data_IF_138212668834
#
_entry.id   IF_138212668834
#
_cell.length_a   1.000
_cell.length_b   1.000
_cell.length_c   1.000
_cell.angle_alpha   90.00
_cell.angle_beta   90.00
_cell.angle_gamma   90.00
#
_symmetry.space_group_name_H-M   'P 1'
#
loop_
_entity.id
_entity.type
_entity.pdbx_description
1 polymer ?
#
# COMPACT_ATOMS: atom_id res chain seq x y z
N UNK A 1 24.92 -3.81 44.94
CA UNK A 1 23.40 -3.23 44.81
C UNK A 1 23.80 -2.15 44.12
N UNK A 2 23.26 -1.47 42.67
CA UNK A 2 23.48 -0.36 41.56
C UNK A 2 22.17 0.98 42.38
N UNK A 3 22.89 1.81 42.43
CA UNK A 3 21.73 2.81 42.88
C UNK A 3 20.81 3.28 41.63
N UNK A 4 19.88 3.86 41.90
CA UNK A 4 18.63 4.11 40.80
C UNK A 4 18.75 5.73 40.58
N UNK A 5 18.78 6.20 39.61
CA UNK A 5 18.84 8.04 39.52
C UNK A 5 18.01 8.49 40.37
N UNK A 6 16.94 8.44 41.00
CA UNK A 6 16.47 8.89 42.05
C UNK A 6 16.69 8.82 43.26
N UNK A 7 17.63 7.69 43.46
CA UNK A 7 18.63 7.28 45.24
C UNK A 7 19.52 8.31 44.81
N UNK A 8 20.25 8.33 44.03
CA UNK A 8 21.38 9.32 43.70
C UNK A 8 21.17 10.89 43.70
N UNK A 9 19.95 11.36 43.15
CA UNK A 9 19.08 12.94 43.03
C UNK A 9 19.12 13.00 44.84
N UNK A 10 18.45 11.73 45.66
CA UNK A 10 17.89 12.66 46.96
C UNK A 10 19.43 12.55 47.38
N UNK A 11 20.26 11.83 47.61
CA UNK A 11 21.57 11.72 48.29
C UNK A 11 22.41 12.58 48.16
N UNK A 12 22.70 13.53 46.67
CA UNK A 12 22.91 15.02 46.26
C UNK A 12 22.35 15.84 47.38
N UNK A 13 21.19 16.13 47.24
CA UNK A 13 20.21 16.79 48.06
C UNK A 13 20.09 16.97 48.99
N UNK A 14 20.61 15.45 50.05
CA UNK A 14 20.88 15.58 51.53
C UNK A 14 22.25 15.87 51.94
N UNK A 15 23.43 15.18 50.87
CA UNK A 15 24.69 15.88 51.09
C UNK A 15 24.92 17.03 50.99
N UNK A 16 23.99 17.67 50.38
CA UNK A 16 24.31 19.32 50.27
C UNK A 16 23.93 20.60 51.37
N UNK A 17 23.57 19.41 52.49
CA UNK A 17 23.35 19.91 53.55
C UNK A 17 24.74 20.49 54.42
N UNK A 18 25.26 19.41 54.28
CA UNK A 18 26.72 19.37 55.09
C UNK A 18 27.87 20.31 54.47
N UNK A 19 27.06 20.80 53.23
CA UNK A 19 28.63 21.66 52.38
C UNK A 19 28.34 23.08 52.91
N UNK A 20 30.12 23.46 52.39
CA UNK A 20 29.78 24.97 52.21
C UNK A 20 28.87 25.69 51.27
N UNK A 21 28.57 26.78 51.46
CA UNK A 21 27.27 27.43 50.61
C UNK A 21 27.90 27.23 49.00
N UNK A 22 28.97 27.61 48.55
CA UNK A 22 29.53 27.47 46.67
C UNK A 22 29.31 25.81 46.49
N UNK A 23 30.12 24.84 47.42
CA UNK A 23 29.71 23.41 47.02
C UNK A 23 28.35 23.29 47.30
N UNK A 24 27.74 23.72 47.86
CA UNK A 24 26.19 23.00 48.08
C UNK A 24 25.29 23.83 46.95
N UNK A 25 25.64 24.62 46.28
CA UNK A 25 24.95 25.30 45.07
C UNK A 25 25.37 24.21 44.33
N UNK A 26 26.30 24.10 44.05
CA UNK A 26 26.79 23.35 42.44
C UNK A 26 26.36 21.94 42.89
N UNK A 27 26.06 21.34 43.95
CA UNK A 27 25.84 19.84 44.00
C UNK A 27 24.35 20.00 44.41
N UNK A 28 23.19 21.02 44.19
CA UNK A 28 21.99 20.96 44.20
C UNK A 28 21.60 21.27 42.57
N UNK A 29 22.68 22.12 41.84
CA UNK A 29 22.27 22.07 40.56
C UNK A 29 22.35 21.02 39.67
N UNK A 30 23.70 20.18 40.02
CA UNK A 30 24.22 18.68 39.14
C UNK A 30 22.92 17.83 40.02
N UNK A 31 22.25 17.86 40.97
CA UNK A 31 21.00 16.77 41.14
C UNK A 31 19.88 17.02 40.29
N UNK A 32 19.84 18.47 40.06
CA UNK A 32 18.47 19.20 39.45
C UNK A 32 18.83 18.66 37.86
N UNK A 33 19.73 18.89 37.51
CA UNK A 33 19.87 18.58 36.07
C UNK A 33 20.23 17.37 35.81
N UNK A 34 20.35 16.50 36.76
CA UNK A 34 20.68 14.51 36.61
C UNK A 34 19.03 14.35 36.73
N UNK A 35 17.72 15.29 37.50
CA UNK A 35 16.47 15.02 37.52
C UNK A 35 15.99 15.54 36.20
N UNK A 36 16.24 16.55 35.54
CA UNK A 36 15.76 17.06 34.49
C UNK A 36 16.25 15.95 33.58
N UNK A 37 17.07 15.42 33.64
CA UNK A 37 17.84 14.55 32.51
C UNK A 37 17.54 13.31 31.91
N UNK A 38 16.69 12.86 33.36
CA UNK A 38 16.18 11.45 33.87
C UNK A 38 14.49 11.77 33.35
N UNK A 39 14.04 12.74 33.69
CA UNK A 39 12.68 12.90 33.17
C UNK A 39 12.48 12.77 31.43
N UNK A 40 13.69 14.17 30.87
CA UNK A 40 13.42 13.57 29.73
C UNK A 40 13.86 12.70 29.06
N UNK A 41 14.79 11.77 29.65
CA UNK A 41 15.34 10.11 28.99
C UNK A 41 14.10 9.63 28.53
N UNK A 42 13.24 9.25 30.06
CA UNK A 42 12.01 8.31 30.31
C UNK A 42 10.89 9.03 28.83
N UNK A 43 10.56 10.13 29.22
CA UNK A 43 10.09 11.05 28.16
C UNK A 43 9.94 10.25 26.87
N UNK A 44 11.37 10.25 26.17
CA UNK A 44 12.51 10.12 24.77
C UNK A 44 11.98 8.91 25.25
N UNK A 45 12.28 8.32 25.68
CA UNK A 45 11.66 6.16 25.60
C UNK A 45 10.38 5.71 25.35
N UNK A 46 9.32 6.48 26.11
CA UNK A 46 7.75 5.90 25.83
C UNK A 46 7.87 6.68 24.76
N UNK A 47 7.99 7.96 24.09
CA UNK A 47 8.00 8.38 22.66
C UNK A 47 8.44 6.78 21.79
N UNK A 48 9.73 6.76 22.24
CA UNK A 48 10.46 5.77 21.05
C UNK A 48 9.53 4.22 21.35
N UNK A 49 9.05 3.94 22.26
CA UNK A 49 8.10 2.73 22.23
C UNK A 49 6.71 2.70 21.83
N UNK A 50 5.81 3.99 21.47
CA UNK A 50 5.22 4.63 21.15
C UNK A 50 5.39 4.32 19.52
N UNK A 51 6.03 5.30 18.90
CA UNK A 51 6.87 4.63 17.57
C UNK A 51 6.80 3.89 17.11
N UNK A 52 8.13 2.69 17.88
CA UNK A 52 8.00 1.47 17.37
C UNK A 52 6.50 0.14 17.09
N UNK A 53 5.79 0.60 18.10
CA UNK A 53 4.46 -0.11 18.09
C UNK A 53 3.86 0.09 16.85
N UNK A 54 3.69 1.65 16.76
CA UNK A 54 3.45 1.71 15.39
C UNK A 54 3.70 1.52 14.17
N UNK A 55 5.25 1.38 13.87
CA UNK A 55 6.26 1.07 12.83
C UNK A 55 5.68 -0.48 12.54
N UNK A 56 6.06 -1.63 14.20
CA UNK A 56 5.27 -2.66 13.98
C UNK A 56 4.00 -3.36 13.44
N UNK A 57 3.26 -2.22 13.93
CA UNK A 57 1.53 -2.43 13.37
C UNK A 57 1.56 -2.05 12.04
N UNK A 58 2.14 -1.23 11.64
CA UNK A 58 2.22 -0.19 9.97
C UNK A 58 2.85 -1.62 9.20
N UNK A 59 3.69 -2.50 9.74
CA UNK A 59 4.65 -3.66 8.88
C UNK A 59 4.05 -5.10 8.71
N UNK A 60 2.77 -5.07 10.38
CA UNK A 60 2.72 -5.90 9.62
C UNK A 60 0.85 -5.53 8.90
N UNK A 61 0.55 -4.94 8.91
CA UNK A 61 -0.88 -4.83 8.46
C UNK A 61 -0.47 -4.38 6.70
N UNK A 62 0.58 -3.80 6.20
CA UNK A 62 1.11 -3.87 5.36
C UNK A 62 1.37 -5.59 4.27
N UNK A 63 1.85 -6.20 5.23
CA UNK A 63 2.85 -7.61 4.73
C UNK A 63 3.89 -7.37 4.72
N UNK A 64 4.72 -6.12 4.78
CA UNK A 64 6.10 -5.73 4.53
C UNK A 64 7.03 -6.90 5.29
N UNK A 65 8.10 -7.34 4.75
CA UNK A 65 8.22 -8.27 5.17
C UNK A 65 9.69 -7.81 6.30
N UNK A 66 10.40 -8.74 7.14
CA UNK A 66 11.58 -8.29 7.98
C UNK A 66 12.45 -8.37 6.87
N UNK A 67 13.48 -6.98 7.44
CA UNK A 67 14.81 -6.10 6.88
C UNK A 67 14.56 -5.48 5.35
N UNK A 68 12.77 -5.18 5.33
CA UNK A 68 12.48 -4.33 4.32
C UNK A 68 11.98 -2.93 5.24
N UNK A 69 12.63 -1.97 4.31
CA UNK A 69 11.82 -0.79 4.32
C UNK A 69 10.60 -0.42 4.46
N UNK A 70 9.98 -0.48 5.72
CA UNK A 70 8.32 -0.18 5.82
C UNK A 70 8.09 1.09 4.87
N UNK A 71 8.53 2.08 4.99
CA UNK A 71 8.28 3.56 4.11
C UNK A 71 8.21 3.28 2.58
N UNK A 72 9.58 2.52 2.00
CA UNK A 72 9.15 2.28 0.65
C UNK A 72 8.42 1.46 0.37
N UNK A 73 8.37 0.53 1.48
CA UNK A 73 7.09 -0.65 1.41
C UNK A 73 5.39 -0.04 0.74
N UNK A 74 5.14 0.78 2.11
CA UNK A 74 3.71 1.43 1.67
C UNK A 74 4.00 2.41 1.01
N UNK A 75 4.91 2.96 0.20
CA UNK A 75 5.06 4.35 -0.70
C UNK A 75 4.49 3.46 -2.27
N UNK A 76 5.27 2.49 -2.57
CA UNK A 76 4.68 1.89 -3.67
C UNK A 76 3.56 1.57 -3.67
N UNK A 77 2.93 0.73 -2.63
CA UNK A 77 1.59 0.61 -2.46
C UNK A 77 0.59 1.72 -3.01
N UNK A 78 0.86 2.36 -1.95
CA UNK A 78 0.06 3.80 -2.58
C UNK A 78 0.33 4.55 -4.23
N UNK A 79 1.21 4.08 -4.97
CA UNK A 79 1.62 4.78 -5.83
C UNK A 79 0.71 3.59 -7.30
N UNK A 80 1.00 2.41 -6.94
CA UNK A 80 0.14 1.59 -7.54
C UNK A 80 -1.24 2.10 -7.45
N UNK A 81 -1.66 2.17 -6.22
CA UNK A 81 -2.97 2.44 -6.00
C UNK A 81 -3.32 3.31 -6.58
N UNK A 82 -2.76 4.39 -6.58
CA UNK A 82 -2.49 5.69 -7.60
C UNK A 82 -2.99 5.24 -9.46
N UNK A 83 -1.86 4.81 -9.88
CA UNK A 83 -1.95 4.09 -10.79
C UNK A 83 -3.38 3.65 -11.11
N UNK A 84 -3.72 2.35 -10.43
CA UNK A 84 -5.40 1.47 -10.28
C UNK A 84 -6.45 2.96 -10.52
N UNK A 85 -6.32 3.99 -9.22
CA UNK A 85 -7.21 4.97 -9.48
C UNK A 85 -7.39 5.36 -11.07
N UNK A 86 -6.57 5.89 -11.66
CA UNK A 86 -6.45 6.94 -12.67
C UNK A 86 -7.04 5.71 -13.70
N UNK A 87 -6.65 4.02 -13.97
CA UNK A 87 -7.38 3.30 -14.94
C UNK A 87 -6.62 3.37 -16.28
N UNK A 88 -6.62 2.98 -17.23
CA UNK A 88 -6.36 3.06 -18.88
C UNK A 88 -6.96 4.27 -19.84
N UNK A 89 -8.26 4.82 -19.23
CA UNK A 89 -8.98 6.04 -19.59
C UNK A 89 -10.22 6.41 -18.40
N UNK A 90 -10.82 7.24 -19.16
CA UNK A 90 -12.32 7.73 -18.72
C UNK A 90 -13.27 7.71 -19.61
N UNK A 91 -14.53 7.34 -19.25
CA UNK A 91 -15.82 7.58 -19.94
C UNK A 91 -16.45 8.96 -19.35
N UNK A 92 -17.59 9.36 -20.04
CA UNK A 92 -19.03 10.09 -19.82
C UNK A 92 -19.84 9.56 -20.69
N UNK A 93 -20.80 9.55 -19.99
CA UNK A 93 -22.14 8.51 -20.77
C UNK A 93 -23.22 10.10 -20.38
N UNK A 94 -24.23 10.50 -20.90
CA UNK A 94 -25.67 11.04 -20.81
C UNK A 94 -26.32 10.31 -21.86
N UNK A 95 -28.11 10.11 -21.76
CA UNK A 95 -28.84 10.06 -22.86
C UNK A 95 -28.77 10.71 -24.09
N UNK A 96 -28.25 11.98 -24.22
CA UNK A 96 -28.26 12.54 -25.49
C UNK A 96 -27.14 12.49 -26.12
N UNK A 97 -25.84 12.24 -24.88
CA UNK A 97 -24.16 13.01 -25.64
C UNK A 97 -24.24 11.25 -25.58
N UNK A 98 -24.53 10.00 -25.33
CA UNK A 98 -24.03 9.05 -25.68
C UNK A 98 -23.26 8.85 -25.20
N UNK A 99 -22.02 7.45 -25.31
CA UNK A 99 -20.89 6.96 -24.34
C UNK A 99 -19.88 7.82 -24.95
N UNK A 100 -18.84 8.98 -24.42
CA UNK A 100 -17.78 9.63 -25.23
C UNK A 100 -16.51 9.01 -24.36
N UNK A 101 -15.25 8.87 -24.90
CA UNK A 101 -14.13 8.32 -24.64
C UNK A 101 -13.18 9.50 -24.15
N UNK A 102 -12.69 9.86 -22.69
CA UNK A 102 -11.61 10.66 -22.62
C UNK A 102 -10.65 10.25 -22.39
N UNK A 103 -9.17 10.80 -22.39
CA UNK A 103 -7.84 10.33 -22.00
C UNK A 103 -7.67 10.24 -20.36
N UNK A 104 -8.29 11.65 -20.53
CA UNK A 104 -7.69 12.41 -18.71
C UNK A 104 -9.30 12.40 -18.13
N UNK A 105 -9.21 12.31 -16.48
CA UNK A 105 -10.30 12.76 -15.88
C UNK A 105 -10.68 14.11 -15.93
N UNK A 106 -10.00 15.28 -16.08
CA UNK A 106 -10.45 16.25 -16.39
C UNK A 106 -11.28 16.63 -17.66
N UNK A 107 -10.97 16.08 -18.45
CA UNK A 107 -11.68 16.24 -20.15
C UNK A 107 -13.15 15.46 -20.03
N UNK A 108 -13.21 14.27 -19.14
CA UNK A 108 -14.45 13.39 -18.92
C UNK A 108 -15.38 13.93 -18.01
N UNK A 109 -14.57 15.00 -16.87
CA UNK A 109 -15.51 15.73 -15.93
C UNK A 109 -16.55 16.58 -16.44
N UNK A 110 -15.15 17.52 -17.45
CA UNK A 110 -15.44 18.84 -18.48
C UNK A 110 -16.86 18.54 -18.94
N UNK A 111 -16.69 17.14 -19.65
CA UNK A 111 -18.03 16.42 -20.79
C UNK A 111 -19.11 16.36 -20.10
N UNK A 112 -19.49 15.88 -19.21
CA UNK A 112 -19.94 15.49 -18.01
C UNK A 112 -20.83 16.30 -17.28
N UNK A 113 -20.23 17.89 -17.19
CA UNK A 113 -20.75 19.37 -16.50
C UNK A 113 -21.34 20.06 -17.90
N UNK A 114 -20.67 20.09 -18.80
CA UNK A 114 -21.33 20.48 -20.18
C UNK A 114 -22.31 20.15 -20.48
N UNK A 115 -22.62 18.42 -20.31
CA UNK A 115 -23.54 18.17 -20.07
C UNK A 115 -24.92 18.31 -19.58
N UNK A 116 -24.44 18.58 -18.24
CA UNK A 116 -25.54 18.97 -17.02
C UNK A 116 -25.72 20.19 -17.39
N UNK A 117 -25.00 20.51 -17.94
CA UNK A 117 -24.88 22.62 -18.03
C UNK A 117 -26.31 22.61 -18.77
N UNK A 118 -26.26 22.29 -20.30
CA UNK A 118 -27.30 22.20 -21.08
C UNK A 118 -28.79 21.66 -20.41
N UNK A 119 -29.13 21.10 -19.39
CA UNK A 119 -30.50 21.12 -18.64
C UNK A 119 -30.56 21.94 -17.69
N UNK A 120 -29.83 23.08 -16.91
CA UNK A 120 -29.46 24.32 -16.30
C UNK A 120 -30.76 25.11 -16.59
N UNK A 121 -31.00 25.62 -17.89
CA UNK A 121 -31.38 26.32 -18.58
C UNK A 121 -33.15 25.94 -18.33
N UNK A 122 -33.37 24.96 -18.35
CA UNK A 122 -34.66 24.72 -18.54
C UNK A 122 -35.34 24.09 -17.18
N UNK A 123 -34.35 23.94 -16.32
CA UNK A 123 -34.52 23.15 -15.08
C UNK A 123 -35.47 23.69 -14.21
N UNK A 124 -36.01 25.45 -14.43
CA UNK A 124 -37.31 26.08 -13.55
C UNK A 124 -38.38 25.52 -12.95
N UNK A 125 -39.18 24.31 -13.98
CA UNK A 125 -39.95 23.78 -13.36
C UNK A 125 -39.04 22.52 -12.56
N UNK A 126 -37.99 21.88 -12.75
CA UNK A 126 -37.53 20.86 -12.09
C UNK A 126 -36.47 20.35 -12.92
N UNK A 127 -35.81 19.20 -12.20
CA UNK A 127 -34.42 18.88 -13.56
C UNK A 127 -35.29 17.80 -14.69
N UNK A 128 -34.93 17.51 -15.53
CA UNK A 128 -35.31 15.78 -16.73
C UNK A 128 -34.78 14.88 -15.72
N UNK A 129 -35.60 13.80 -15.75
CA UNK A 129 -34.89 12.35 -15.25
C UNK A 129 -34.06 11.90 -16.62
N UNK A 130 -33.66 12.68 -17.33
CA UNK A 130 -32.36 12.56 -17.97
C UNK A 130 -31.59 13.04 -17.68
N UNK A 131 -31.06 14.04 -16.74
CA UNK A 131 -30.12 13.96 -15.80
C UNK A 131 -29.38 13.19 -14.51
N UNK A 132 -30.14 12.33 -14.16
CA UNK A 132 -30.37 11.12 -13.60
C UNK A 132 -29.41 9.86 -14.43
N UNK A 133 -29.05 9.89 -15.89
CA UNK A 133 -28.20 8.82 -16.31
C UNK A 133 -26.97 9.56 -16.74
N UNK A 134 -26.83 10.97 -16.59
CA UNK A 134 -25.83 11.41 -16.72
C UNK A 134 -24.59 10.73 -15.76
N UNK A 135 -23.05 10.29 -16.23
CA UNK A 135 -22.29 10.07 -15.23
C UNK A 135 -21.00 10.15 -15.74
N UNK A 136 -19.81 9.52 -15.38
CA UNK A 136 -18.57 9.34 -15.32
C UNK A 136 -18.20 8.20 -14.68
N UNK A 137 -16.93 7.41 -15.41
CA UNK A 137 -16.54 6.06 -14.90
C UNK A 137 -15.11 6.34 -15.55
N UNK A 138 -14.19 5.42 -14.95
CA UNK A 138 -12.78 5.03 -15.27
C UNK A 138 -12.90 3.34 -16.11
N UNK A 139 -12.38 3.84 -17.08
CA UNK A 139 -11.91 2.33 -17.93
C UNK A 139 -10.76 1.64 -17.78
N UNK A 140 -11.00 0.46 -16.88
CA UNK A 140 -10.19 -0.19 -16.20
C UNK A 140 -8.87 -1.14 -17.40
N UNK A 141 -10.19 -1.51 -18.71
CA UNK A 141 -9.99 -2.46 -19.68
C UNK A 141 -10.39 -1.75 -21.15
N UNK A 142 -9.83 -1.33 -22.02
CA UNK A 142 -10.59 -1.10 -23.29
C UNK A 142 -10.53 -2.43 -24.45
N UNK A 143 -11.26 -2.78 -25.20
CA UNK A 143 -10.51 -3.71 -26.34
C UNK A 143 -9.54 -2.72 -27.31
N UNK A 144 -8.52 -3.81 -27.75
CA UNK A 144 -8.12 -3.34 -28.60
C UNK A 144 -7.55 -4.11 -29.91
N UNK A 145 -7.03 -3.80 -31.49
CA UNK A 145 -6.68 -3.96 -32.27
C UNK A 145 -5.76 -5.50 -32.19
N UNK A 146 -6.20 -6.67 -32.35
CA UNK A 146 -4.79 -7.85 -32.15
C UNK A 146 -4.79 -8.33 -33.64
N UNK A 147 -3.80 -9.32 -33.55
CA UNK A 147 -3.47 -10.22 -35.12
C UNK A 147 -3.69 -9.58 -36.31
N UNK A 148 -3.82 -8.28 -36.61
CA UNK A 148 -3.66 -7.57 -37.93
C UNK A 148 -3.14 -8.26 -38.92
N UNK A 149 -3.79 -8.67 -39.92
CA UNK A 149 -3.04 -8.99 -41.32
C UNK A 149 -3.60 -9.60 -42.56
N UNK A 150 -3.57 -9.85 -43.67
CA UNK A 150 -3.61 -9.88 -45.13
C UNK A 150 -5.30 -10.78 -44.57
N UNK A 151 -6.30 -10.70 -45.82
CA UNK A 151 -7.42 -11.60 -46.01
C UNK A 151 -6.65 -12.63 -46.51
N UNK A 152 -7.69 -14.05 -46.00
CA UNK A 152 -6.74 -14.83 -46.81
C UNK A 152 -8.34 -15.84 -47.68
N UNK A 153 -8.87 -17.23 -48.24
CA UNK A 153 -9.49 -16.91 -48.58
C UNK A 153 -10.65 -18.01 -47.64
N UNK A 154 -9.74 -18.25 -46.16
CA UNK A 154 -10.50 -18.84 -45.60
C UNK A 154 -11.67 -18.01 -44.34
N UNK A 155 -11.12 -16.80 -44.87
CA UNK A 155 -11.85 -15.62 -43.82
C UNK A 155 -13.15 -15.17 -44.54
N UNK A 156 -14.16 -15.29 -43.37
CA UNK A 156 -15.45 -14.80 -44.01
C UNK A 156 -15.97 -13.79 -44.34
N UNK A 157 -15.19 -13.10 -44.25
CA UNK A 157 -15.68 -10.98 -45.00
C UNK A 157 -15.29 -11.38 -46.69
N UNK A 158 -15.90 -10.13 -47.34
CA UNK A 158 -15.86 -9.51 -48.26
C UNK A 158 -14.94 -9.53 -49.22
N UNK A 159 -14.84 -10.08 -50.46
CA UNK A 159 -13.13 -9.98 -51.35
C UNK A 159 -12.45 -8.62 -50.75
N UNK A 160 -13.57 -7.70 -51.42
CA UNK A 160 -13.13 -6.12 -51.07
C UNK A 160 -12.30 -5.74 -50.19
N UNK A 161 -11.95 -6.69 -48.90
CA UNK A 161 -11.76 -6.46 -47.69
C UNK A 161 -9.87 -7.30 -48.01
N UNK A 162 -9.07 -5.69 -48.17
CA UNK A 162 -7.60 -5.93 -47.99
C UNK A 162 -7.33 -6.82 -46.62
N UNK A 163 -7.42 -6.42 -45.36
CA UNK A 163 -7.08 -6.54 -44.05
C UNK A 163 -7.88 -7.28 -43.13
N UNK A 164 -7.59 -8.28 -42.21
CA UNK A 164 -8.64 -8.78 -41.28
C UNK A 164 -7.87 -8.53 -39.89
N UNK A 165 -8.71 -8.34 -38.73
CA UNK A 165 -7.41 -8.39 -37.43
C UNK A 165 -8.78 -8.19 -36.45
N UNK A 166 -8.77 -8.75 -35.17
CA UNK A 166 -9.38 -9.17 -33.97
C UNK A 166 -9.32 -8.19 -33.11
N UNK A 167 -10.29 -8.14 -32.13
CA UNK A 167 -10.10 -7.45 -30.63
C UNK A 167 -9.99 -8.19 -29.76
N UNK A 168 -9.42 -7.76 -28.82
CA UNK A 168 -8.96 -8.58 -27.25
C UNK A 168 -8.82 -7.55 -26.09
N UNK A 169 -9.81 -8.16 -25.28
CA UNK A 169 -9.31 -6.57 -24.06
C UNK A 169 -7.90 -6.98 -23.83
N UNK A 170 -7.60 -5.27 -23.40
CA UNK A 170 -6.32 -4.84 -22.95
C UNK A 170 -5.66 -5.86 -21.85
N UNK A 171 -4.48 -6.11 -21.78
CA UNK A 171 -4.08 -6.83 -20.37
C UNK A 171 -4.38 -6.35 -19.37
N UNK A 172 -4.69 -7.18 -18.14
CA UNK A 172 -4.72 -6.40 -16.67
C UNK A 172 -3.67 -5.09 -16.39
N UNK A 173 -4.43 -4.05 -15.61
CA UNK A 173 -3.26 -3.45 -15.24
C UNK A 173 -2.34 -4.27 -14.19
N UNK A 174 -0.84 -4.48 -14.23
CA UNK A 174 -0.18 -4.64 -13.53
C UNK A 174 -0.27 -4.35 -11.89
N UNK A 175 -0.16 -5.05 -11.38
CA UNK A 175 -0.05 -4.88 -9.73
C UNK A 175 1.24 -5.36 -9.08
N UNK A 176 2.33 -5.32 -9.24
CA UNK A 176 3.28 -5.93 -9.03
C UNK A 176 3.36 -5.92 -7.48
N UNK A 177 3.35 -4.55 -6.81
CA UNK A 177 3.34 -4.59 -5.55
C UNK A 177 1.93 -5.09 -4.63
N UNK A 178 0.58 -4.91 -4.84
CA UNK A 178 -0.12 -6.16 -4.43
C UNK A 178 0.51 -7.73 -4.56
N UNK A 179 0.81 -7.95 -5.77
CA UNK A 179 0.93 -9.54 -6.33
C UNK A 179 2.23 -9.92 -5.39
N UNK A 180 3.42 -8.89 -5.62
CA UNK A 180 4.41 -9.21 -4.39
C UNK A 180 4.25 -9.53 -2.99
N UNK A 181 2.94 -8.95 -2.05
CA UNK A 181 2.55 -8.79 -0.95
C UNK A 181 1.57 -10.44 -0.48
N UNK A 182 0.85 -11.04 -1.70
CA UNK A 182 -0.06 -11.80 -2.12
C UNK A 182 1.35 -13.16 -1.99
N UNK A 183 2.14 -13.20 -2.95
CA UNK A 183 3.14 -13.79 -2.77
C UNK A 183 3.73 -14.28 -1.71
N UNK A 184 4.13 -13.16 -0.61
CA UNK A 184 4.82 -13.44 0.70
C UNK A 184 4.29 -13.94 1.82
N UNK A 185 2.66 -13.58 1.68
CA UNK A 185 1.84 -13.83 2.45
C UNK A 185 1.88 -15.57 2.55
N UNK A 186 1.77 -15.96 1.11
CA UNK A 186 1.66 -17.46 0.49
C UNK A 186 2.81 -18.10 1.10
N UNK A 187 3.74 -17.54 1.11
CA UNK A 187 5.50 -18.25 1.59
C UNK A 187 5.44 -17.88 2.52
N UNK A 188 4.87 -17.09 3.75
CA UNK A 188 4.93 -17.84 5.07
C UNK A 188 3.99 -18.37 5.29
N UNK A 189 2.75 -18.47 5.01
CA UNK A 189 1.96 -19.85 5.17
C UNK A 189 2.65 -20.78 4.81
N UNK A 190 3.52 -21.13 3.79
CA UNK A 190 4.18 -22.15 3.52
C UNK A 190 5.43 -22.66 4.65
N UNK A 191 5.95 -21.35 5.23
CA UNK A 191 7.05 -21.79 6.45
C UNK A 191 6.76 -21.80 7.78
N UNK A 192 5.51 -21.71 8.05
CA UNK A 192 4.74 -21.55 9.38
C UNK A 192 3.75 -22.87 9.22
N UNK A 193 3.33 -23.90 8.04
CA UNK A 193 3.04 -24.49 8.06
C UNK A 193 4.79 -25.86 8.02
N UNK A 194 5.91 -25.76 7.45
CA UNK A 194 6.73 -26.10 7.81
C UNK A 194 7.10 -26.68 8.99
N UNK A 195 7.17 -25.32 9.56
CA UNK A 195 7.59 -25.39 10.73
C UNK A 195 6.51 -26.46 12.00
N UNK A 196 5.44 -25.94 11.92
CA UNK A 196 4.42 -27.52 12.62
C UNK A 196 4.52 -29.04 12.22
N UNK A 197 5.06 -28.96 11.02
CA UNK A 197 4.99 -30.16 10.82
C UNK A 197 6.43 -31.05 11.13
N UNK A 198 7.29 -30.13 11.08
CA UNK A 198 8.86 -30.34 12.11
C UNK A 198 8.50 -30.87 13.78
N UNK A 199 7.48 -30.56 14.24
CA UNK A 199 7.01 -29.69 15.33
C UNK A 199 6.47 -31.68 16.00
N UNK A 200 5.90 -31.90 14.53
CA UNK A 200 4.93 -33.53 14.62
C UNK A 200 6.24 -34.63 14.33
N UNK A 201 7.33 -34.39 14.25
CA UNK A 201 8.49 -35.34 13.85
C UNK A 201 8.59 -36.80 14.30
N UNK A 202 7.28 -37.41 13.51
CA UNK A 202 7.46 -38.58 13.63
C UNK A 202 7.97 -39.97 12.86
N UNK A 203 8.47 -39.37 11.88
CA UNK A 203 8.87 -39.42 10.37
C UNK A 203 9.57 -39.39 9.59
N UNK A 204 10.52 -39.87 8.67
CA UNK A 204 11.53 -39.52 7.70
C UNK A 204 10.88 -38.59 6.27
N UNK A 205 9.80 -38.58 6.08
CA UNK A 205 8.68 -38.05 5.21
C UNK A 205 8.10 -36.98 5.67
N UNK A 206 7.70 -36.69 6.67
CA UNK A 206 7.75 -34.97 7.22
C UNK A 206 8.50 -34.44 6.64
N UNK A 207 9.70 -34.51 7.23
CA UNK A 207 11.05 -33.91 7.23
C UNK A 207 11.07 -33.07 5.45
N UNK A 208 10.92 -34.17 4.44
CA UNK A 208 11.03 -33.88 3.51
C UNK A 208 10.21 -33.38 2.58
N UNK A 209 8.97 -33.14 3.00
CA UNK A 209 7.79 -32.65 3.06
C UNK A 209 7.68 -30.70 3.57
N UNK A 210 8.48 -30.69 4.62
CA UNK A 210 9.06 -29.55 5.35
C UNK A 210 9.75 -28.71 4.36
N UNK A 211 11.01 -29.58 3.87
CA UNK A 211 11.61 -28.93 2.82
C UNK A 211 11.36 -28.22 1.37
N UNK A 212 10.15 -29.46 1.09
CA UNK A 212 9.55 -28.94 -0.03
C UNK A 212 8.55 -27.57 -0.42
N UNK A 213 7.87 -27.65 1.26
CA UNK A 213 7.21 -25.96 1.57
C UNK A 213 8.07 -24.83 1.25
N UNK A 214 9.13 -25.41 2.03
CA UNK A 214 10.12 -23.74 2.37
C UNK A 214 11.32 -23.75 1.02
N UNK A 215 10.87 -24.47 -0.13
CA UNK A 215 11.37 -24.29 -1.74
C UNK A 215 10.21 -23.92 -2.17
N UNK A 216 9.22 -23.97 -1.99
CA UNK A 216 7.75 -22.92 -2.66
C UNK A 216 7.74 -22.15 -2.33
N UNK A 217 8.03 -21.67 -0.94
CA UNK A 217 8.04 -20.55 0.16
C UNK A 217 8.94 -19.59 -0.71
N UNK A 218 10.34 -20.15 -0.96
CA UNK A 218 11.64 -19.50 -1.88
C UNK A 218 10.81 -18.96 -3.42
N UNK A 219 10.42 -20.02 -4.00
CA UNK A 219 10.18 -19.68 -5.38
C UNK A 219 9.06 -18.45 -5.14
N UNK A 220 7.93 -18.31 -4.76
CA UNK A 220 6.97 -17.46 -4.81
C UNK A 220 7.68 -16.08 -4.25
N UNK A 221 8.66 -16.00 -3.35
CA UNK A 221 9.19 -14.60 -3.55
C UNK A 221 10.13 -14.41 -4.44
N UNK A 222 10.50 -15.49 -5.33
CA UNK A 222 12.05 -15.18 -6.37
C UNK A 222 11.10 -14.53 -7.47
N UNK A 223 9.99 -15.35 -7.94
CA UNK A 223 8.84 -14.82 -8.70
C UNK A 223 8.21 -13.34 -8.79
N UNK A 224 8.33 -12.78 -7.57
CA UNK A 224 7.70 -11.48 -7.18
C UNK A 224 8.58 -10.51 -6.89
N UNK A 225 9.76 -10.92 -7.02
CA UNK A 225 11.17 -10.25 -7.21
C UNK A 225 11.46 -9.40 -8.62
N UNK A 226 11.06 -10.17 -9.81
CA UNK A 226 11.81 -10.24 -10.60
C UNK A 226 10.74 -9.61 -12.10
N UNK A 227 9.05 -9.38 -11.38
CA UNK A 227 8.01 -9.01 -11.82
C UNK A 227 7.60 -7.69 -11.32
#
# INVERSE_FOLDING_TARGET
MYKTAQQLIREAHEAANGLPPASASILKEVASLLDVSTAALIQVCDERSTAINTITATRVNSGCPEGVDVQDWVKQLAEENLGLKAGASYFSYGSECGFEWHKTENEAVEAAESAIDDYRGDACDGWSEEVDSICLGIIMRSSTKVGERPRNEDDSCDPSIDTVCDYALLPNIETPATDRIVAGIKADTFEEAAVELERVDTIASTRVIALKLREFAKQLREVSANG
#
